data_IF_579175533809
#
_entry.id   IF_579175533809
#
_cell.length_a   1.000
_cell.length_b   1.000
_cell.length_c   1.000
_cell.angle_alpha   90.00
_cell.angle_beta   90.00
_cell.angle_gamma   90.00
#
_symmetry.space_group_name_H-M   'P 1'
#
loop_
_entity.id
_entity.type
_entity.pdbx_description
1 polymer ?
#
# COMPACT_ATOMS: atom_id res chain seq x y z
N UNK A 1 -11.91 -1.93 -2.12
CA UNK A 1 -11.81 -0.01 -2.86
C UNK A 1 -11.12 0.49 -1.75
N UNK A 2 -11.28 0.14 -0.64
CA UNK A 2 -10.51 0.90 0.45
C UNK A 2 -8.99 0.28 0.39
N UNK A 3 -8.41 -0.79 -0.04
CA UNK A 3 -7.59 -1.43 -0.06
C UNK A 3 -6.59 -0.10 -1.22
N UNK A 4 -7.15 -0.14 -2.28
CA UNK A 4 -6.59 0.76 -3.34
C UNK A 4 -6.45 2.43 -2.53
N UNK A 5 -7.31 2.84 -2.00
CA UNK A 5 -7.18 4.26 -1.40
C UNK A 5 -6.27 4.40 0.05
N UNK A 6 -6.06 3.37 0.78
CA UNK A 6 -5.58 3.23 1.99
C UNK A 6 -3.82 2.89 1.23
N UNK A 7 -3.60 2.23 0.35
CA UNK A 7 -1.66 2.05 -0.10
C UNK A 7 -1.49 3.21 -1.51
N UNK A 8 -2.32 3.84 -1.73
CA UNK A 8 -2.28 5.01 -2.44
C UNK A 8 -1.83 5.91 -1.11
N UNK A 9 -2.00 6.04 -0.72
CA UNK A 9 -1.73 7.18 0.69
C UNK A 9 0.12 6.55 1.15
N UNK A 10 -0.31 5.39 1.44
CA UNK A 10 1.22 4.66 1.64
C UNK A 10 2.22 4.76 0.61
N UNK A 11 1.51 4.57 -0.64
CA UNK A 11 2.89 4.71 -1.61
C UNK A 11 3.14 6.41 -1.60
N UNK A 12 2.06 7.12 -1.39
CA UNK A 12 2.68 8.64 -1.52
C UNK A 12 3.63 8.91 -0.93
N UNK A 13 3.11 8.72 0.54
CA UNK A 13 4.31 9.13 1.92
C UNK A 13 5.68 8.20 1.50
N UNK A 14 5.62 7.44 1.21
CA UNK A 14 7.16 6.44 0.69
C UNK A 14 8.01 7.45 -0.75
N UNK A 15 7.05 7.32 -1.64
CA UNK A 15 7.90 7.53 -2.75
C UNK A 15 7.90 9.50 -2.98
N UNK A 16 7.01 9.98 -2.59
CA UNK A 16 6.33 11.55 -3.09
C UNK A 16 6.55 11.96 -1.62
N UNK A 17 7.20 12.29 -0.40
CA UNK A 17 6.64 12.73 0.96
C UNK A 17 6.64 14.63 0.87
N UNK A 18 7.19 14.62 -0.16
CA UNK A 18 7.39 16.20 0.31
C UNK A 18 5.78 16.84 -0.70
N UNK A 19 4.86 15.95 -0.83
CA UNK A 19 3.33 16.28 -1.38
C UNK A 19 2.46 15.26 -0.54
N UNK A 20 3.03 14.96 0.58
CA UNK A 20 2.45 14.27 1.50
C UNK A 20 1.92 15.18 3.06
N UNK A 21 0.71 15.26 3.45
CA UNK A 21 -0.39 14.42 3.17
C UNK A 21 -0.78 14.91 1.84
N UNK A 22 -2.15 13.88 1.50
CA UNK A 22 -3.19 14.30 0.13
C UNK A 22 -4.15 14.98 0.04
N UNK A 23 -4.67 15.98 -0.29
CA UNK A 23 -6.09 16.12 -0.41
C UNK A 23 -6.78 15.00 -1.52
N UNK A 24 -7.78 15.09 -1.21
CA UNK A 24 -9.03 14.11 -1.44
C UNK A 24 -8.66 14.56 -3.30
N UNK A 25 -8.49 15.24 -4.03
CA UNK A 25 -8.45 15.25 -5.70
C UNK A 25 -6.86 14.73 -6.11
N UNK A 26 -5.86 14.71 -4.77
CA UNK A 26 -4.88 14.22 -5.20
C UNK A 26 -5.07 12.69 -5.10
N UNK A 27 -5.25 12.15 -4.09
CA UNK A 27 -5.52 11.07 -3.60
C UNK A 27 -6.32 10.33 -4.99
N UNK A 28 -7.31 11.09 -5.08
CA UNK A 28 -8.32 10.25 -6.53
C UNK A 28 -7.40 10.20 -7.48
N UNK A 29 -6.89 10.72 -8.05
CA UNK A 29 -5.52 10.79 -9.22
C UNK A 29 -4.62 9.69 -8.90
N UNK A 30 -4.07 9.92 -7.31
CA UNK A 30 -3.50 8.14 -7.12
C UNK A 30 -3.88 7.03 -7.07
N UNK A 31 -5.13 6.56 -6.81
CA UNK A 31 -5.68 6.05 -7.02
C UNK A 31 -5.97 5.17 -8.50
N UNK A 32 -6.40 6.16 -9.16
CA UNK A 32 -6.11 5.84 -10.80
C UNK A 32 -5.33 5.92 -11.49
N UNK A 33 -4.03 5.85 -11.08
CA UNK A 33 -2.89 5.92 -12.00
C UNK A 33 -2.60 4.97 -13.06
N UNK A 34 -1.86 4.73 -14.06
CA UNK A 34 -2.17 3.68 -15.26
C UNK A 34 -0.79 3.04 -14.89
N UNK A 35 0.11 3.75 -14.07
CA UNK A 35 1.01 2.75 -14.02
C UNK A 35 1.11 2.47 -12.23
N UNK A 36 1.94 1.33 -11.63
CA UNK A 36 2.08 0.56 -10.65
C UNK A 36 0.63 0.49 -10.16
N UNK A 37 -0.48 -0.04 -11.07
CA UNK A 37 -2.02 -0.29 -10.77
C UNK A 37 -1.91 -1.57 -11.28
N UNK A 38 -2.46 -2.67 -10.82
CA UNK A 38 -3.08 -4.02 -11.16
C UNK A 38 -4.59 -4.09 -10.18
N UNK A 39 -5.83 -3.80 -10.52
CA UNK A 39 -6.19 -3.43 -12.12
C UNK A 39 -6.16 -1.53 -11.84
N UNK A 40 -5.96 -1.38 -12.91
CA UNK A 40 -6.31 0.10 -13.18
C UNK A 40 -7.38 0.50 -13.10
N UNK A 41 -7.94 1.65 -12.49
CA UNK A 41 -8.98 2.09 -11.84
C UNK A 41 -9.69 3.07 -12.42
N UNK A 42 -11.02 3.57 -12.17
CA UNK A 42 -11.52 4.90 -12.51
C UNK A 42 -12.35 5.63 -11.64
N UNK A 43 -11.92 5.24 -9.98
CA UNK A 43 -12.86 5.99 -9.26
C UNK A 43 -13.16 7.75 -9.43
N UNK A 44 -14.33 7.90 -8.96
CA UNK A 44 -14.87 9.39 -9.11
C UNK A 44 -14.34 10.08 -7.35
N UNK A 45 -14.52 10.86 -6.83
CA UNK A 45 -14.40 11.46 -5.88
C UNK A 45 -14.58 10.83 -4.56
N UNK A 46 -16.02 11.11 -5.00
CA UNK A 46 -17.55 10.19 -4.03
C UNK A 46 -17.18 8.81 -3.55
N UNK A 47 -16.56 7.90 -4.70
CA UNK A 47 -15.95 6.52 -4.06
C UNK A 47 -14.43 6.45 -2.75
N UNK A 48 -13.94 7.57 -3.39
CA UNK A 48 -12.90 7.68 -2.56
C UNK A 48 -13.17 8.39 -1.09
N UNK A 49 -14.10 9.03 -1.22
CA UNK A 49 -14.58 9.71 0.17
C UNK A 49 -15.48 8.34 1.03
N UNK A 50 -16.06 8.03 0.20
CA UNK A 50 -16.88 6.98 0.95
C UNK A 50 -15.98 5.67 1.49
N UNK A 51 -14.55 5.39 0.83
CA UNK A 51 -13.77 4.35 1.37
C UNK A 51 -13.10 5.39 2.51
N UNK A 52 -12.38 6.64 1.98
CA UNK A 52 -11.66 7.08 3.45
C UNK A 52 -12.85 7.25 4.74
N UNK A 53 -14.09 7.55 4.52
CA UNK A 53 -15.35 7.39 5.90
C UNK A 53 -14.73 6.20 6.54
N UNK A 54 -14.59 4.91 5.42
CA UNK A 54 -14.57 3.73 6.29
C UNK A 54 -12.90 3.51 6.69
N UNK A 55 -12.32 3.48 6.04
CA UNK A 55 -11.00 3.87 6.65
C UNK A 55 -10.56 4.37 8.01
N UNK A 56 -11.07 5.52 8.26
CA UNK A 56 -11.40 6.19 8.92
C UNK A 56 -12.20 5.92 10.46
N UNK A 57 -13.25 4.94 10.30
CA UNK A 57 -13.84 4.25 11.04
C UNK A 57 -13.25 3.09 11.81
N UNK A 58 -11.91 2.71 10.85
CA UNK A 58 -11.23 1.35 11.05
C UNK A 58 -9.90 2.38 11.89
N UNK A 59 -9.94 3.46 11.67
CA UNK A 59 -8.69 4.24 12.50
C UNK A 59 -7.33 3.99 11.51
N UNK A 60 -7.43 3.22 10.68
CA UNK A 60 -6.52 3.45 9.51
C UNK A 60 -5.80 4.60 8.65
N UNK A 61 -6.74 5.85 8.92
CA UNK A 61 -6.57 7.20 8.14
C UNK A 61 -7.25 8.16 8.97
N UNK A 62 -6.42 9.40 8.93
CA UNK A 62 -6.59 10.44 9.74
C UNK A 62 -6.77 11.65 8.70
N UNK A 63 -7.90 12.36 8.97
CA UNK A 63 -7.89 13.30 8.24
C UNK A 63 -7.64 14.95 9.25
N UNK A 64 -6.70 15.81 8.27
CA UNK A 64 -6.24 17.44 9.26
C UNK A 64 -6.86 18.39 7.73
N UNK A 65 -7.24 19.10 9.27
CA UNK A 65 -7.32 20.35 7.98
C UNK A 65 -6.83 21.55 8.81
N UNK A 66 -5.32 22.18 8.49
CA UNK A 66 -4.18 23.25 8.61
C UNK A 66 -5.45 24.27 8.99
N UNK A 67 -5.06 25.22 9.40
CA UNK A 67 -5.62 26.07 10.49
C UNK A 67 -4.71 27.39 9.04
N UNK A 68 -6.19 27.65 8.89
CA UNK A 68 -6.73 28.79 7.37
C UNK A 68 -6.47 27.93 5.70
N UNK A 69 -6.10 26.53 5.88
CA UNK A 69 -6.96 26.00 4.49
C UNK A 69 -8.20 25.21 5.01
N UNK A 70 -9.07 25.52 3.58
CA UNK A 70 -10.44 24.66 3.49
C UNK A 70 -10.30 23.60 2.88
N UNK A 71 -9.33 22.96 2.45
CA UNK A 71 -9.03 21.67 1.91
C UNK A 71 -8.67 20.80 2.81
N UNK A 72 -8.99 19.50 3.28
CA UNK A 72 -8.55 18.24 3.93
C UNK A 72 -7.69 17.67 3.57
N UNK A 73 -6.70 17.25 4.04
CA UNK A 73 -5.19 16.68 4.04
C UNK A 73 -5.86 14.93 4.59
N UNK A 74 -5.35 14.03 4.55
CA UNK A 74 -5.16 12.50 4.41
C UNK A 74 -4.28 12.14 4.82
N UNK A 75 -4.04 11.10 5.50
CA UNK A 75 -2.80 10.20 6.13
C UNK A 75 -3.16 9.01 6.52
N UNK A 76 -2.43 7.94 6.27
CA UNK A 76 -2.48 6.67 7.11
C UNK A 76 -1.85 6.43 8.18
N UNK A 77 -2.48 5.60 9.19
CA UNK A 77 -1.91 5.15 10.51
C UNK A 77 -1.88 4.05 10.26
N UNK A 78 -0.90 3.08 8.83
CA UNK A 78 -1.05 1.62 9.10
C UNK A 78 0.02 1.48 9.51
N UNK A 79 1.51 2.04 9.83
CA UNK A 79 2.56 1.93 10.64
C UNK A 79 2.39 1.67 11.79
N UNK A 80 1.58 2.32 12.73
CA UNK A 80 0.73 2.14 14.27
C UNK A 80 -0.11 0.91 14.07
N UNK A 81 -0.73 1.20 13.22
CA UNK A 81 -2.17 0.32 13.33
C UNK A 81 -1.37 -1.86 13.07
N UNK A 82 -0.33 -1.37 12.69
CA UNK A 82 -0.01 -2.97 12.25
C UNK A 82 1.30 -3.42 12.74
N UNK A 83 2.02 -2.26 13.22
CA UNK A 83 3.61 -2.56 13.66
C UNK A 83 4.51 -2.83 12.79
N UNK A 84 4.40 -2.31 11.56
CA UNK A 84 4.96 -2.58 10.26
C UNK A 84 6.21 -1.62 10.26
N UNK A 85 7.57 -2.27 9.92
CA UNK A 85 8.52 -1.72 9.65
C UNK A 85 8.48 -1.14 8.30
N UNK A 86 9.63 0.07 7.98
CA UNK A 86 9.35 0.16 6.71
C UNK A 86 9.44 -0.56 5.22
N UNK A 87 10.05 -1.46 5.62
CA UNK A 87 9.98 -2.27 4.67
C UNK A 87 9.03 -3.79 4.59
N UNK A 88 8.55 -3.83 5.39
CA UNK A 88 7.35 -4.59 5.38
C UNK A 88 6.24 -3.77 4.55
N UNK A 89 5.54 -2.80 5.03
CA UNK A 89 5.15 -1.50 4.78
C UNK A 89 5.03 -1.14 3.21
N UNK A 90 6.15 -1.05 2.30
CA UNK A 90 7.09 -1.27 1.24
C UNK A 90 6.48 -2.07 0.60
N UNK A 91 6.84 -3.46 0.78
CA UNK A 91 6.47 -4.97 0.25
C UNK A 91 4.43 -5.03 0.33
N UNK A 92 4.10 -4.64 1.56
CA UNK A 92 2.50 -5.19 1.43
C UNK A 92 2.23 -3.90 0.56
N UNK A 93 2.41 -2.63 0.26
CA UNK A 93 2.50 -1.55 -0.87
C UNK A 93 2.22 -2.35 -2.24
N UNK A 94 2.97 -3.00 -2.37
CA UNK A 94 3.79 -3.18 -3.69
C UNK A 94 2.25 -4.44 -4.30
N UNK A 95 2.33 -5.14 -3.18
CA UNK A 95 1.34 -6.33 -3.41
C UNK A 95 -0.27 -5.84 -2.93
N UNK A 96 -0.68 -5.05 -2.86
CA UNK A 96 -1.94 -4.52 -2.51
C UNK A 96 -2.23 -3.34 -3.46
N UNK A 97 -1.31 -2.91 -4.14
CA UNK A 97 -1.39 -2.06 -5.80
C UNK A 97 -1.64 -2.78 -7.37
N UNK A 98 -0.88 -4.04 -6.90
CA UNK A 98 -0.42 -4.49 -8.07
C UNK A 98 -0.72 -6.10 -7.67
N UNK A 99 -1.59 -6.31 -7.33
CA UNK A 99 -2.33 -8.04 -7.02
C UNK A 99 -0.52 -8.78 -6.64
N UNK A 100 -0.94 -10.35 -6.74
CA UNK A 100 -0.28 -11.43 -6.73
C UNK A 100 1.26 -11.69 -7.36
N UNK A 101 2.27 -11.43 -7.26
CA UNK A 101 3.63 -11.10 -7.48
C UNK A 101 4.81 -12.32 -7.51
N UNK A 102 5.72 -12.61 -8.26
CA UNK A 102 6.96 -12.95 -7.54
C UNK A 102 7.81 -12.47 -7.06
N UNK A 103 8.91 -13.37 -6.57
CA UNK A 103 9.79 -12.46 -5.03
C UNK A 103 10.74 -11.33 -6.01
N UNK A 104 11.46 -11.46 -6.87
CA UNK A 104 12.07 -10.85 -7.87
C UNK A 104 11.35 -9.67 -8.65
N UNK A 105 9.89 -9.21 -8.74
CA UNK A 105 9.09 -8.37 -9.04
C UNK A 105 8.81 -7.68 -8.00
N UNK A 106 8.73 -8.30 -6.54
CA UNK A 106 7.71 -7.72 -5.42
C UNK A 106 9.53 -6.82 -5.08
N UNK A 107 10.82 -7.67 -4.72
CA UNK A 107 11.96 -7.20 -4.65
C UNK A 107 12.43 -5.64 -5.46
N UNK A 108 12.23 -5.67 -6.84
CA UNK A 108 12.92 -4.76 -7.72
C UNK A 108 11.58 -3.39 -7.51
N UNK A 109 10.40 -3.86 -6.82
CA UNK A 109 9.03 -2.74 -6.69
C UNK A 109 9.32 -2.29 -5.86
N UNK A 110 9.54 -2.84 -4.23
CA UNK A 110 10.24 -2.17 -2.83
C UNK A 110 10.86 -1.37 -3.36
N UNK A 111 12.11 -2.05 -3.43
CA UNK A 111 13.49 -1.39 -3.20
C UNK A 111 13.56 0.06 -4.19
N UNK A 112 12.72 0.36 -5.20
CA UNK A 112 12.07 1.82 -5.73
C UNK A 112 11.41 2.54 -4.69
N UNK A 113 10.30 2.38 -3.62
CA UNK A 113 9.70 2.96 -2.98
C UNK A 113 10.35 3.28 -1.34
N UNK A 114 11.53 2.36 -0.61
CA UNK A 114 12.43 2.54 0.00
C UNK A 114 14.28 2.20 -0.73
N UNK A 115 14.36 3.02 -1.33
CA UNK A 115 15.59 3.16 -1.79
C UNK A 115 17.09 2.92 -0.74
N UNK A 116 18.36 2.33 -0.82
CA UNK A 116 19.01 2.19 0.13
C UNK A 116 19.32 0.37 1.18
N UNK A 117 17.86 0.16 0.76
CA UNK A 117 17.68 -1.09 1.43
C UNK A 117 17.99 -2.45 0.40
N UNK A 118 18.59 -3.54 0.72
CA UNK A 118 19.38 -4.87 -0.04
C UNK A 118 18.50 -5.89 -0.09
N UNK A 119 18.62 -6.64 -0.84
CA UNK A 119 17.85 -7.89 -1.56
C UNK A 119 17.20 -8.41 -0.07
N UNK A 120 18.69 -8.83 0.30
CA UNK A 120 18.38 -9.79 1.76
C UNK A 120 17.32 -8.98 2.38
N UNK A 121 17.44 -8.32 3.11
CA UNK A 121 16.27 -7.08 3.80
C UNK A 121 15.18 -7.03 3.39
N UNK A 122 14.93 -6.77 1.90
CA UNK A 122 13.36 -6.91 1.39
C UNK A 122 12.97 -8.31 1.31
N UNK A 123 13.48 -9.51 1.21
CA UNK A 123 13.39 -10.75 1.28
C UNK A 123 12.98 -11.07 3.07
N UNK A 124 13.46 -10.81 3.73
CA UNK A 124 13.40 -11.23 4.88
C UNK A 124 11.78 -10.31 5.46
N UNK A 125 12.07 -9.54 5.15
CA UNK A 125 10.45 -8.57 5.35
C UNK A 125 9.20 -9.42 4.71
N UNK A 126 9.26 -9.70 3.64
CA UNK A 126 8.52 -10.54 2.80
C UNK A 126 8.32 -11.81 3.50
N UNK A 127 8.78 -12.19 4.25
CA UNK A 127 8.28 -13.64 4.57
C UNK A 127 8.72 -13.34 6.60
N UNK A 128 8.58 -12.22 6.68
CA UNK A 128 8.38 -11.47 8.11
C UNK A 128 6.63 -11.18 8.24
N UNK A 129 6.24 -10.95 7.15
CA UNK A 129 5.12 -10.83 6.52
C UNK A 129 4.37 -11.95 6.10
N UNK A 130 4.67 -13.07 6.06
CA UNK A 130 4.09 -14.10 5.61
C UNK A 130 4.12 -15.34 7.16
N UNK A 131 5.08 -14.85 8.22
CA UNK A 131 5.31 -15.43 8.95
C UNK A 131 4.59 -14.80 10.88
N UNK A 132 3.85 -13.39 9.86
CA UNK A 132 3.20 -12.77 11.38
C UNK A 132 2.06 -13.63 12.51
N UNK A 133 2.92 -14.08 13.37
CA UNK A 133 2.23 -14.64 14.82
C UNK A 133 0.61 -14.37 14.99
N UNK A 134 -0.09 -13.36 14.85
CA UNK A 134 -1.42 -13.15 14.96
C UNK A 134 -2.37 -13.05 13.74
N UNK A 135 -1.39 -11.81 12.44
CA UNK A 135 -2.67 -12.07 11.60
C UNK A 135 -1.42 -11.93 10.48
N UNK A 136 -1.26 -12.94 9.77
CA UNK A 136 -0.51 -13.00 8.46
C UNK A 136 -0.94 -11.91 7.46
N UNK A 137 -0.16 -10.78 6.97
CA UNK A 137 -0.74 -10.10 5.59
C UNK A 137 -0.21 -10.38 4.53
N UNK A 138 0.55 -11.50 4.15
CA UNK A 138 1.15 -11.74 2.92
C UNK A 138 1.00 -13.03 3.19
N UNK A 139 0.75 -13.83 2.12
CA UNK A 139 0.24 -15.36 1.65
C UNK A 139 1.72 -15.65 0.55
N UNK A 140 2.36 -16.39 0.78
CA UNK A 140 2.92 -17.68 -0.33
C UNK A 140 1.94 -18.18 -1.08
N UNK A 141 1.80 -18.25 -2.21
CA UNK A 141 0.47 -18.79 -3.36
C UNK A 141 1.00 -19.83 -3.60
N UNK A 142 0.27 -20.86 -4.08
CA UNK A 142 0.86 -22.12 -4.97
C UNK A 142 1.06 -21.72 -6.48
N UNK A 143 2.49 -22.44 -6.61
CA UNK A 143 2.62 -22.14 -7.93
C UNK A 143 1.55 -22.34 -8.91
N UNK A 144 1.34 -21.61 -10.23
CA UNK A 144 0.58 -21.51 -11.11
C UNK A 144 1.32 -22.94 -11.85
N UNK A 145 0.23 -23.80 -12.88
CA UNK A 145 0.52 -24.89 -13.66
C UNK A 145 1.63 -24.31 -15.05
N UNK A 146 2.72 -24.69 -15.24
CA UNK A 146 3.61 -24.01 -16.22
C UNK A 146 4.85 -22.86 -15.32
N UNK A 147 4.51 -22.22 -13.97
CA UNK A 147 5.23 -21.40 -13.44
C UNK A 147 6.29 -22.32 -12.76
N UNK A 148 7.52 -21.67 -12.88
CA UNK A 148 8.86 -22.24 -11.94
C UNK A 148 8.48 -21.15 -10.31
N UNK A 149 8.16 -20.04 -10.42
CA UNK A 149 8.55 -18.90 -9.42
C UNK A 149 7.00 -19.44 -8.00
N UNK A 150 7.29 -19.23 -7.31
CA UNK A 150 5.94 -19.21 -6.36
C UNK A 150 5.64 -17.57 -5.98
N UNK A 151 4.30 -16.87 -6.26
CA UNK A 151 3.97 -15.67 -5.88
C UNK A 151 3.66 -15.37 -4.84
N UNK A 152 3.63 -14.13 -4.18
CA UNK A 152 3.42 -13.85 -3.22
C UNK A 152 2.09 -12.84 -3.08
N UNK A 153 0.73 -12.81 -2.40
CA UNK A 153 -0.12 -12.06 -2.23
C UNK A 153 -0.68 -11.00 -1.04
N UNK A 154 -1.29 -10.16 -0.95
CA UNK A 154 -1.49 -9.81 -0.12
C UNK A 154 -3.06 -10.36 0.80
N UNK A 155 -2.78 -10.64 2.01
CA UNK A 155 -4.24 -11.27 2.81
C UNK A 155 -5.49 -10.28 3.26
N UNK A 156 -4.99 -8.99 2.94
CA UNK A 156 -6.27 -7.55 2.91
C UNK A 156 -7.75 -7.86 2.16
N UNK A 157 -8.90 -7.34 2.68
CA UNK A 157 -9.79 -7.57 2.28
C UNK A 157 -11.02 -6.48 2.45
#
# INVERSE_FOLDING_TARGET
MEVRVLFSLVEKELSTPDHYPLSLNSLTSACNQSSNRDPVMALDEDAVAAALTVLRRATLVRSFQSIGSRVPKFEHLLVDAAELSRLELAVLCVLALRGSQTLAEVRSRAARLVPGEDAERIEAAIEGLVDRPSTPLVARLPRRPGQKEARYGHLLS
#
